data_IF_831208735997
#
_entry.id   IF_831208735997
#
_cell.length_a   1.000
_cell.length_b   1.000
_cell.length_c   1.000
_cell.angle_alpha   90.00
_cell.angle_beta   90.00
_cell.angle_gamma   90.00
#
_symmetry.space_group_name_H-M   'P 1'
#
loop_
_entity.id
_entity.type
_entity.pdbx_description
1 polymer ?
#
# COMPACT_ATOMS: atom_id res chain seq x y z
N UNK A 1 -24.50 1.75 53.46
CA UNK A 1 -24.58 2.68 52.25
C UNK A 1 -23.22 1.94 51.18
N UNK A 2 -22.27 1.37 51.58
CA UNK A 2 -20.60 1.40 51.29
C UNK A 2 -20.86 0.37 50.20
N UNK A 3 -21.67 -1.07 49.94
CA UNK A 3 -22.03 -2.15 48.93
C UNK A 3 -21.69 -1.15 47.52
N UNK A 4 -23.04 -0.20 47.42
CA UNK A 4 -23.37 -0.15 46.14
C UNK A 4 -21.90 0.71 45.52
N UNK A 5 -20.67 1.69 45.90
CA UNK A 5 -20.32 2.31 45.39
C UNK A 5 -18.91 1.82 44.86
N UNK A 6 -18.54 0.24 45.96
CA UNK A 6 -17.63 -0.63 45.27
C UNK A 6 -17.92 -1.55 44.23
N UNK A 7 -19.28 -1.57 43.95
CA UNK A 7 -19.23 -2.24 42.72
C UNK A 7 -19.30 -1.45 41.44
N UNK A 8 -19.98 -0.05 41.33
CA UNK A 8 -19.33 0.95 40.55
C UNK A 8 -18.07 1.27 40.22
N UNK A 9 -17.33 1.28 41.31
CA UNK A 9 -15.94 1.45 41.15
C UNK A 9 -15.21 0.43 40.20
N UNK A 10 -15.50 -1.19 40.43
CA UNK A 10 -15.38 -2.13 39.95
C UNK A 10 -16.12 -2.45 38.21
N UNK A 11 -17.06 -1.63 38.16
CA UNK A 11 -17.38 -2.35 36.76
C UNK A 11 -17.32 -0.75 35.85
N UNK A 12 -16.77 0.26 36.57
CA UNK A 12 -16.42 1.06 35.92
C UNK A 12 -15.05 1.07 35.34
N UNK A 13 -14.25 0.15 36.41
CA UNK A 13 -12.59 0.11 36.00
C UNK A 13 -12.44 -1.07 35.10
N UNK A 14 -13.24 -1.95 34.82
CA UNK A 14 -14.00 -2.98 33.72
C UNK A 14 -14.26 -2.19 32.75
N UNK A 15 -15.10 -1.25 32.48
CA UNK A 15 -14.93 -1.12 31.45
C UNK A 15 -13.97 0.40 30.68
N UNK A 16 -13.29 0.70 31.51
CA UNK A 16 -12.04 1.73 31.28
C UNK A 16 -11.05 0.17 30.82
N UNK A 17 -10.62 -0.71 31.19
CA UNK A 17 -10.10 -1.55 30.93
C UNK A 17 -10.10 -2.04 29.31
N UNK A 18 -11.36 -2.66 29.40
CA UNK A 18 -11.83 -2.98 28.08
C UNK A 18 -11.90 -1.81 27.06
N UNK A 19 -12.12 -0.61 27.10
CA UNK A 19 -11.79 0.30 26.15
C UNK A 19 -10.56 0.62 25.91
N UNK A 20 -9.47 1.22 26.91
CA UNK A 20 -7.68 0.67 26.83
C UNK A 20 -7.38 -0.47 26.16
N UNK A 21 -7.88 -1.55 26.45
CA UNK A 21 -7.69 -2.97 25.00
C UNK A 21 -8.06 -2.43 23.97
N UNK A 22 -9.43 -2.20 23.45
CA UNK A 22 -9.71 -1.98 22.33
C UNK A 22 -8.78 -0.59 21.63
N UNK A 23 -8.81 0.33 22.45
CA UNK A 23 -7.43 1.48 21.72
C UNK A 23 -6.24 0.39 21.50
N UNK A 24 -5.52 -0.28 22.14
CA UNK A 24 -4.05 -0.84 22.06
C UNK A 24 -4.45 -1.78 20.96
N UNK A 25 -5.35 -2.75 20.59
CA UNK A 25 -5.23 -3.29 19.70
C UNK A 25 -5.85 -2.75 18.09
N UNK A 26 -6.48 -1.76 18.39
CA UNK A 26 -6.74 -0.82 16.90
C UNK A 26 -5.54 -0.02 16.78
N UNK A 27 -4.24 0.32 17.33
CA UNK A 27 -3.18 0.77 17.40
C UNK A 27 -2.15 -0.30 16.96
N UNK A 28 -2.05 -1.42 17.40
CA UNK A 28 -1.50 -2.64 16.12
C UNK A 28 -1.98 -3.08 15.41
N UNK A 29 -2.96 -3.11 14.83
CA UNK A 29 -3.67 -3.18 13.78
C UNK A 29 -3.20 -2.09 12.78
N UNK A 30 -3.35 -0.72 13.57
CA UNK A 30 -3.09 0.50 12.99
C UNK A 30 -1.35 0.19 12.14
N UNK A 31 -0.19 -0.32 13.19
CA UNK A 31 0.77 -0.39 12.80
C UNK A 31 1.04 -1.31 11.97
N UNK A 32 0.35 -2.29 11.78
CA UNK A 32 0.50 -3.78 10.98
C UNK A 32 -0.11 -3.03 9.95
N UNK A 33 -1.15 -2.15 9.84
CA UNK A 33 -1.68 -1.14 7.96
C UNK A 33 -0.36 -0.41 7.55
N UNK A 34 0.26 0.39 8.94
CA UNK A 34 1.29 1.20 8.13
C UNK A 34 2.71 0.67 7.52
N UNK A 35 2.92 -0.84 8.07
CA UNK A 35 3.90 -1.55 7.66
C UNK A 35 3.64 -2.21 6.42
N UNK A 36 2.33 -2.66 6.51
CA UNK A 36 1.86 -3.04 4.80
C UNK A 36 1.45 -2.42 3.96
N UNK A 37 1.73 -0.64 4.03
CA UNK A 37 1.43 0.49 2.89
C UNK A 37 2.87 0.51 2.15
N UNK A 38 4.36 0.81 3.26
CA UNK A 38 4.86 0.63 2.90
C UNK A 38 5.92 -0.38 2.16
N UNK A 39 5.52 -1.17 2.49
CA UNK A 39 5.74 -2.57 1.94
C UNK A 39 5.41 -3.00 0.79
N UNK A 40 6.61 -3.52 -0.40
CA UNK A 40 6.08 -4.40 -1.51
C UNK A 40 5.28 -5.39 -1.70
N UNK A 41 4.29 -5.50 -2.39
CA UNK A 41 3.64 -7.17 -2.06
C UNK A 41 2.88 -7.19 -0.80
N UNK A 42 2.51 -6.25 -0.22
CA UNK A 42 1.55 -6.14 1.03
C UNK A 42 0.58 -5.23 0.61
N UNK A 43 -0.73 -5.12 0.67
CA UNK A 43 -1.59 -4.13 0.29
C UNK A 43 -1.90 -3.80 2.04
N UNK A 44 -1.86 -2.34 2.33
CA UNK A 44 -2.18 -1.63 3.76
C UNK A 44 -3.35 -1.48 3.59
N UNK A 45 -4.12 -1.35 2.10
CA UNK A 45 -5.69 -1.76 1.70
C UNK A 45 -6.38 -2.38 2.18
N UNK A 46 -6.19 -4.02 1.79
CA UNK A 46 -6.31 -5.21 2.14
C UNK A 46 -6.48 -5.43 3.90
N UNK A 47 -5.55 -5.21 4.48
CA UNK A 47 -5.39 -5.40 5.87
C UNK A 47 -5.99 -3.95 6.15
N UNK A 48 -6.63 -3.17 6.33
CA UNK A 48 -7.57 -2.24 6.35
C UNK A 48 -9.19 -3.36 6.31
N UNK A 49 -9.18 -3.94 4.90
CA UNK A 49 -10.62 -4.86 5.17
C UNK A 49 -10.67 -6.01 6.46
N UNK A 50 -9.07 -6.76 6.25
CA UNK A 50 -8.91 -7.66 6.98
C UNK A 50 -9.49 -7.44 8.38
N UNK A 51 -9.20 -6.47 8.96
CA UNK A 51 -9.23 -5.66 10.14
C UNK A 51 -10.64 -5.29 10.26
N UNK A 52 -11.63 -4.57 9.39
CA UNK A 52 -13.31 -3.84 9.27
C UNK A 52 -12.63 -2.74 9.69
N UNK A 53 -11.57 -2.49 9.22
CA UNK A 53 -11.35 -0.60 9.21
C UNK A 53 -11.43 0.09 8.12
N UNK A 54 -11.87 -0.46 7.10
CA UNK A 54 -11.93 -0.32 5.58
C UNK A 54 -13.70 0.56 5.49
N UNK A 55 -14.43 -0.01 5.82
CA UNK A 55 -15.95 0.85 5.81
C UNK A 55 -15.96 1.78 6.60
N UNK A 56 -15.51 1.68 7.94
CA UNK A 56 -15.39 3.11 8.45
C UNK A 56 -14.27 4.04 7.86
N UNK A 57 -13.32 3.90 7.24
CA UNK A 57 -12.68 4.77 6.28
C UNK A 57 -13.52 5.48 5.19
N UNK A 58 -13.63 4.42 4.29
CA UNK A 58 -14.20 5.02 3.04
C UNK A 58 -15.78 6.13 3.47
N UNK A 59 -16.71 5.41 4.92
CA UNK A 59 -17.65 6.13 5.02
C UNK A 59 -17.30 7.48 5.81
N UNK A 60 -15.75 7.86 6.25
CA UNK A 60 -15.56 9.33 6.42
C UNK A 60 -14.94 9.75 5.33
N UNK A 61 -14.70 9.21 4.19
CA UNK A 61 -14.11 10.07 2.74
C UNK A 61 -15.34 10.29 2.33
N UNK A 62 -16.12 9.30 2.50
CA UNK A 62 -17.08 9.45 1.53
C UNK A 62 -18.09 11.05 2.38
N UNK A 63 -18.45 10.92 3.41
CA UNK A 63 -18.69 11.96 3.79
C UNK A 63 -18.47 12.57 5.55
N UNK A 64 -17.63 13.37 5.07
CA UNK A 64 -16.54 13.48 6.37
C UNK A 64 -17.59 14.26 7.47
N UNK A 65 -18.28 15.17 7.19
CA UNK A 65 -18.98 15.85 8.12
C UNK A 65 -20.14 15.68 8.60
N UNK A 66 -20.43 14.08 8.29
CA UNK A 66 -21.48 13.09 8.83
C UNK A 66 -20.95 12.38 9.85
N UNK A 67 -19.87 11.92 9.41
CA UNK A 67 -19.17 10.50 9.81
C UNK A 67 -18.33 10.99 10.61
N UNK A 68 -17.71 12.32 10.94
CA UNK A 68 -16.56 12.73 11.69
C UNK A 68 -16.30 11.95 13.45
N UNK A 69 -17.62 12.51 14.05
CA UNK A 69 -18.56 12.30 14.92
C UNK A 69 -17.90 10.45 15.74
N UNK A 70 -17.89 10.24 14.48
CA UNK A 70 -18.52 8.67 14.80
C UNK A 70 -17.09 7.40 14.49
N UNK A 71 -16.89 7.87 13.41
CA UNK A 71 -15.45 7.45 12.86
C UNK A 71 -14.08 8.22 13.40
N UNK A 72 -14.07 9.10 13.78
CA UNK A 72 -13.10 10.03 14.09
C UNK A 72 -12.31 9.33 15.32
N UNK A 73 -12.89 9.21 15.97
CA UNK A 73 -12.44 8.63 17.52
C UNK A 73 -12.43 7.12 17.69
N UNK A 74 -12.45 6.65 16.82
CA UNK A 74 -12.36 5.18 16.39
C UNK A 74 -11.21 4.85 15.57
N UNK A 75 -11.10 5.50 14.51
CA UNK A 75 -9.69 5.37 13.59
C UNK A 75 -8.43 6.43 14.24
N UNK A 76 -8.60 7.02 15.37
CA UNK A 76 -7.81 7.79 15.64
C UNK A 76 -6.29 6.71 16.33
N UNK A 77 -6.59 5.97 17.48
CA UNK A 77 -5.70 4.73 17.52
C UNK A 77 -4.76 4.21 15.60
N UNK A 78 -5.65 3.93 15.05
CA UNK A 78 -5.33 3.41 13.91
C UNK A 78 -4.56 3.84 13.08
N UNK A 79 -4.94 5.52 13.37
CA UNK A 79 -3.94 6.07 12.19
C UNK A 79 -2.75 6.96 12.39
N UNK A 80 -3.17 6.90 14.06
CA UNK A 80 -1.54 7.09 15.21
C UNK A 80 -0.75 5.24 14.92
N UNK A 81 -0.96 4.24 15.34
CA UNK A 81 -0.68 2.88 14.49
C UNK A 81 0.49 3.09 13.56
N UNK A 82 -0.42 3.63 12.16
CA UNK A 82 -0.30 3.65 10.97
C UNK A 82 0.80 4.28 10.67
N UNK A 83 1.17 5.96 11.45
CA UNK A 83 1.73 6.65 11.47
C UNK A 83 2.88 5.91 11.96
N UNK A 84 3.03 5.20 13.52
CA UNK A 84 4.49 4.79 13.90
C UNK A 84 5.07 3.52 13.07
N UNK A 85 4.11 2.61 12.42
CA UNK A 85 4.36 1.62 11.82
C UNK A 85 4.97 2.45 10.45
N UNK A 86 4.43 2.85 9.69
CA UNK A 86 5.13 3.78 8.21
C UNK A 86 6.24 4.12 8.95
N UNK A 87 6.49 4.62 9.53
CA UNK A 87 7.30 5.92 10.17
C UNK A 87 8.72 4.41 10.55
N UNK A 88 8.38 3.43 11.36
CA UNK A 88 9.76 2.69 11.75
C UNK A 88 10.17 1.90 10.57
N UNK A 89 9.23 1.02 10.11
CA UNK A 89 9.39 0.13 8.78
C UNK A 89 10.47 1.64 7.48
N UNK A 90 9.58 3.16 7.26
CA UNK A 90 10.04 3.34 6.16
C UNK A 90 11.97 3.54 6.37
N UNK A 91 12.31 4.08 7.67
CA UNK A 91 13.70 4.17 8.14
C UNK A 91 14.22 2.89 7.67
N UNK A 92 13.83 1.59 7.69
CA UNK A 92 14.83 0.03 7.80
C UNK A 92 14.79 0.30 6.44
N UNK A 93 14.26 0.47 5.66
CA UNK A 93 13.96 0.53 4.24
C UNK A 93 15.03 1.01 3.45
N UNK A 94 14.75 2.56 3.52
CA UNK A 94 16.01 3.47 3.31
C UNK A 94 17.48 2.99 4.12
N UNK A 95 17.44 2.62 5.04
CA UNK A 95 19.03 1.99 5.45
C UNK A 95 19.62 0.77 4.45
N UNK A 96 18.50 0.02 3.91
CA UNK A 96 18.34 -1.25 3.02
C UNK A 96 19.12 -0.81 1.56
N UNK A 97 18.13 0.12 1.00
CA UNK A 97 18.18 0.51 -0.27
C UNK A 97 19.24 1.12 -0.47
N UNK A 98 20.04 1.65 0.52
CA UNK A 98 21.47 2.95 0.62
C UNK A 98 22.63 2.00 0.57
N UNK A 99 22.05 0.89 1.32
CA UNK A 99 23.63 -0.19 1.71
C UNK A 99 23.80 -1.12 1.22
N UNK A 100 22.49 -1.56 0.72
CA UNK A 100 21.92 -3.29 -0.08
C UNK A 100 21.40 -2.58 -1.50
N UNK A 101 21.72 -1.58 -2.37
CA UNK A 101 20.76 -1.30 -3.67
C UNK A 101 20.02 -2.72 -4.47
N UNK A 102 21.31 -3.02 -4.94
CA UNK A 102 20.47 -3.83 -5.92
C UNK A 102 19.89 -5.32 -5.12
N UNK A 103 20.25 -5.74 -4.16
CA UNK A 103 19.58 -6.60 -3.70
C UNK A 103 18.11 -6.11 -2.69
N UNK A 104 18.08 -4.87 -2.46
CA UNK A 104 16.95 -4.82 -2.12
C UNK A 104 16.19 -4.86 -3.48
N UNK A 105 16.43 -3.79 -4.52
CA UNK A 105 15.38 -3.44 -5.44
C UNK A 105 14.84 -5.09 -6.28
N UNK A 106 16.29 -6.07 -6.46
CA UNK A 106 15.92 -7.69 -6.39
C UNK A 106 14.94 -8.46 -5.56
N UNK A 107 14.66 -8.08 -4.14
CA UNK A 107 13.88 -8.55 -2.98
C UNK A 107 12.38 -8.29 -3.06
N UNK A 108 12.59 -6.85 -3.74
CA UNK A 108 11.03 -5.62 -4.40
C UNK A 108 10.67 -6.22 -5.34
N UNK A 109 11.28 -6.52 -6.21
CA UNK A 109 10.70 -7.29 -7.71
C UNK A 109 10.62 -8.39 -7.56
N UNK A 110 10.92 -9.27 -6.58
CA UNK A 110 10.65 -10.38 -5.96
C UNK A 110 9.09 -10.60 -5.14
N UNK A 111 8.77 -9.68 -4.58
CA UNK A 111 7.78 -8.99 -4.29
C UNK A 111 6.52 -8.92 -4.81
N UNK A 112 6.80 -8.08 -5.95
CA UNK A 112 5.71 -7.52 -6.84
C UNK A 112 5.29 -8.75 -7.71
N UNK A 113 6.22 -9.46 -8.12
CA UNK A 113 6.33 -10.35 -9.18
C UNK A 113 5.30 -11.92 -8.38
N UNK A 114 5.45 -11.97 -7.05
CA UNK A 114 4.84 -12.97 -6.18
C UNK A 114 3.18 -12.16 -6.23
N UNK A 115 3.11 -10.81 -6.06
CA UNK A 115 1.78 -10.48 -5.74
C UNK A 115 0.30 -10.64 -7.17
N UNK A 116 1.65 -10.63 -8.33
CA UNK A 116 0.56 -10.15 -9.69
C UNK A 116 -0.69 -11.43 -9.65
N UNK A 117 -0.21 -13.02 -9.16
CA UNK A 117 -1.26 -13.58 -9.50
C UNK A 117 -2.26 -13.59 -8.55
N UNK A 118 -2.04 -13.08 -7.41
CA UNK A 118 -3.11 -11.99 -6.50
C UNK A 118 -4.37 -10.91 -7.19
N UNK A 119 -2.95 -9.93 -7.93
CA UNK A 119 -3.99 -8.96 -8.40
C UNK A 119 -4.83 -9.29 -10.01
N UNK A 120 -4.26 -10.80 -10.29
CA UNK A 120 -4.90 -11.13 -11.53
C UNK A 120 -6.24 -11.14 -11.16
N UNK A 121 -6.30 -12.63 -10.04
CA UNK A 121 -7.41 -12.86 -9.35
C UNK A 121 -8.85 -11.91 -9.14
N UNK A 122 -8.14 -10.70 -8.52
CA UNK A 122 -8.77 -9.33 -7.97
C UNK A 122 -9.07 -8.82 -8.84
N UNK A 123 -8.41 -8.88 -10.62
CA UNK A 123 -8.87 -8.05 -11.34
C UNK A 123 -10.12 -9.02 -12.00
N UNK A 124 -10.51 -10.15 -11.27
CA UNK A 124 -10.92 -10.99 -12.20
C UNK A 124 -12.55 -10.69 -11.45
N UNK A 125 -11.97 -11.08 -10.12
CA UNK A 125 -13.32 -11.28 -8.86
C UNK A 125 -14.67 -10.65 -9.38
N UNK A 126 -15.16 -9.36 -10.44
CA UNK A 126 -16.02 -8.90 -11.05
C UNK A 126 -16.90 -9.36 -12.28
N UNK A 127 -16.13 -10.54 -12.71
CA UNK A 127 -15.97 -11.21 -14.01
C UNK A 127 -15.22 -10.04 -14.74
N UNK A 128 -14.82 -11.13 -16.34
CA UNK A 128 -14.28 -10.44 -17.41
C UNK A 128 -14.39 -9.51 -18.16
N UNK A 129 -13.47 -8.35 -18.56
CA UNK A 129 -14.24 -7.35 -19.58
C UNK A 129 -13.23 -7.57 -21.00
N UNK A 130 -14.23 -8.21 -22.08
CA UNK A 130 -13.96 -7.95 -23.29
C UNK A 130 -12.46 -6.68 -23.38
N UNK A 131 -12.30 -5.70 -23.10
CA UNK A 131 -11.24 -4.59 -23.09
C UNK A 131 -10.11 -4.84 -21.74
N UNK A 132 -10.31 -5.54 -20.93
CA UNK A 132 -9.35 -6.07 -19.76
C UNK A 132 -8.28 -6.19 -20.62
N UNK A 133 -7.52 -7.20 -21.65
CA UNK A 133 -6.55 -7.73 -21.81
C UNK A 133 -6.13 -6.47 -22.74
N UNK A 134 -6.53 -6.06 -23.58
CA UNK A 134 -6.36 -4.68 -24.16
C UNK A 134 -5.63 -3.66 -23.55
N UNK A 135 -6.91 -3.12 -22.32
CA UNK A 135 -6.45 -2.02 -21.31
C UNK A 135 -4.71 -2.82 -20.95
N UNK A 136 -4.16 -3.84 -20.39
CA UNK A 136 -2.82 -4.26 -20.19
C UNK A 136 -2.25 -3.99 -20.61
N UNK A 137 -2.25 -4.60 -21.97
CA UNK A 137 -0.91 -4.60 -23.30
C UNK A 137 -0.65 -2.57 -23.52
N UNK A 138 -2.12 -2.53 -23.80
CA UNK A 138 -1.84 -0.84 -23.57
C UNK A 138 -1.29 0.13 -22.53
N UNK A 139 -1.44 -0.27 -21.48
CA UNK A 139 -0.60 0.39 -20.07
C UNK A 139 1.10 -0.38 -20.27
N UNK A 140 0.57 -1.45 -20.76
CA UNK A 140 2.09 -1.89 -20.42
C UNK A 140 3.21 -1.31 -21.37
N UNK A 141 2.59 -1.09 -22.91
CA UNK A 141 3.40 -0.74 -23.76
C UNK A 141 3.89 1.12 -23.43
N UNK A 142 2.83 1.86 -22.99
CA UNK A 142 2.91 3.05 -22.93
C UNK A 142 3.81 3.34 -21.70
N UNK A 143 3.69 2.01 -20.64
CA UNK A 143 4.99 2.43 -19.76
C UNK A 143 6.25 2.31 -19.85
N UNK A 144 6.33 1.43 -20.69
CA UNK A 144 7.70 0.90 -21.10
C UNK A 144 8.33 2.47 -21.92
N UNK A 145 7.46 2.65 -23.53
CA UNK A 145 7.94 3.73 -23.85
C UNK A 145 8.06 5.13 -23.34
N UNK A 146 7.34 4.63 -22.38
CA UNK A 146 7.22 6.64 -21.05
C UNK A 146 8.73 6.42 -20.77
N UNK A 147 8.91 5.13 -19.73
CA UNK A 147 10.32 4.82 -18.99
C UNK A 147 11.76 4.72 -19.85
N UNK A 148 11.26 4.30 -20.40
CA UNK A 148 12.74 4.24 -21.97
C UNK A 148 13.21 6.05 -22.39
N UNK A 149 12.21 6.06 -23.21
CA UNK A 149 11.67 8.09 -23.36
C UNK A 149 12.32 8.84 -22.46
N UNK A 150 11.94 8.68 -20.95
CA UNK A 150 12.47 9.43 -19.92
C UNK A 150 14.04 8.74 -19.92
N UNK A 151 14.24 7.94 -20.23
CA UNK A 151 16.03 7.38 -19.35
C UNK A 151 16.77 7.83 -21.02
N UNK A 152 16.09 7.57 -22.12
CA UNK A 152 16.37 8.25 -22.98
C UNK A 152 17.42 9.30 -23.64
N UNK A 153 16.08 10.50 -22.68
CA UNK A 153 16.24 12.19 -22.50
C UNK A 153 16.60 12.68 -21.47
N UNK A 154 17.80 11.26 -20.89
CA UNK A 154 18.24 11.34 -19.41
C UNK A 154 18.28 12.57 -18.58
N UNK A 155 16.63 12.55 -18.77
CA UNK A 155 15.53 13.03 -17.62
C UNK A 155 15.82 12.29 -16.37
N UNK A 156 16.85 12.58 -15.61
CA UNK A 156 16.98 12.11 -14.17
C UNK A 156 15.49 12.75 -13.05
N UNK A 157 14.63 12.21 -12.83
CA UNK A 157 13.52 12.59 -12.11
C UNK A 157 14.03 13.14 -10.66
N UNK A 158 14.40 14.12 -10.58
CA UNK A 158 14.90 14.94 -9.50
C UNK A 158 13.18 15.18 -8.47
N UNK A 159 13.51 14.43 -7.14
CA UNK A 159 12.07 14.97 -6.86
C UNK A 159 11.68 16.30 -6.50
N UNK A 160 10.86 16.88 -6.78
CA UNK A 160 10.15 17.75 -6.44
C UNK A 160 9.02 18.18 -6.13
N UNK A 161 8.46 19.51 -5.89
CA UNK A 161 7.19 19.78 -4.97
C UNK A 161 6.14 18.58 -5.66
N UNK A 162 6.08 18.85 -7.71
CA UNK A 162 4.88 18.15 -7.72
C UNK A 162 5.43 16.51 -7.63
N UNK A 163 6.18 16.33 -7.97
CA UNK A 163 6.80 14.82 -8.04
C UNK A 163 6.47 14.02 -6.16
N UNK A 164 6.51 15.10 -5.31
CA UNK A 164 5.95 14.56 -4.01
C UNK A 164 4.78 14.51 -3.78
N UNK A 165 3.87 15.80 -4.45
CA UNK A 165 2.22 15.75 -4.81
C UNK A 165 1.84 14.63 -5.15
N UNK A 166 2.49 13.90 -6.32
CA UNK A 166 2.03 12.94 -7.06
C UNK A 166 2.35 11.51 -6.37
N UNK A 167 3.33 11.27 -5.36
CA UNK A 167 3.37 10.15 -4.78
C UNK A 167 2.63 10.28 -3.35
N UNK A 168 1.80 11.39 -3.44
CA UNK A 168 0.49 11.84 -2.34
C UNK A 168 -0.11 10.77 -2.83
N UNK A 169 -0.84 11.36 -4.19
CA UNK A 169 -1.75 10.94 -4.79
C UNK A 169 -1.78 9.27 -5.09
N UNK A 170 -0.60 8.71 -5.33
CA UNK A 170 -0.02 7.59 -5.39
C UNK A 170 -0.73 7.12 -4.14
N UNK A 171 -0.45 7.07 -2.88
CA UNK A 171 -0.53 6.57 -1.27
C UNK A 171 -1.93 7.10 -1.11
N UNK A 172 -2.95 7.88 -1.68
CA UNK A 172 -4.37 8.21 -1.49
C UNK A 172 -5.01 7.02 -2.37
N UNK A 173 -4.22 6.87 -3.74
CA UNK A 173 -4.86 5.78 -4.78
C UNK A 173 -4.96 4.47 -3.99
N UNK A 174 -3.64 4.54 -3.11
CA UNK A 174 -3.60 2.60 -2.66
C UNK A 174 -4.19 2.59 -1.83
N UNK A 175 -5.31 3.50 -0.78
CA UNK A 175 -5.66 3.39 0.34
C UNK A 175 -7.51 2.85 -0.15
N UNK A 176 -7.43 3.80 -1.32
CA UNK A 176 -8.89 4.44 -2.25
C UNK A 176 -9.17 2.43 -2.98
N UNK A 177 -8.17 2.08 -3.59
CA UNK A 177 -8.22 0.72 -4.23
C UNK A 177 -7.06 -0.17 -3.30
N UNK A 178 -8.02 -0.62 -3.30
CA UNK A 178 -8.04 -2.45 -2.05
C UNK A 178 -6.86 -2.69 -2.84
N UNK A 179 -6.16 -3.17 -2.25
CA UNK A 179 -4.81 -4.36 -3.68
C UNK A 179 -3.75 -3.54 -4.47
N UNK A 180 -4.11 -2.21 -4.31
CA UNK A 180 -2.78 -1.38 -4.68
C UNK A 180 -1.84 -0.95 -3.75
N UNK A 181 -0.70 -1.18 -4.42
CA UNK A 181 0.68 -0.77 -3.34
C UNK A 181 1.00 0.46 -4.13
N UNK A 182 1.00 2.30 -3.73
CA UNK A 182 1.86 3.22 -3.75
C UNK A 182 3.44 2.72 -4.04
N UNK A 183 3.82 1.22 -3.53
CA UNK A 183 5.35 1.35 -4.12
C UNK A 183 5.69 0.56 -5.10
N UNK A 184 4.66 0.05 -5.60
CA UNK A 184 4.76 -1.21 -7.04
C UNK A 184 4.69 0.67 -8.43
N UNK A 185 3.94 1.37 -7.86
CA UNK A 185 3.89 2.38 -8.79
C UNK A 185 4.77 4.26 -8.57
N UNK A 186 5.18 3.83 -7.29
CA UNK A 186 6.97 4.98 -7.16
C UNK A 186 7.94 4.25 -7.55
N UNK A 187 8.19 3.15 -7.78
CA UNK A 187 9.62 2.28 -7.96
C UNK A 187 9.77 2.35 -8.96
N UNK A 188 9.36 2.21 -10.41
CA UNK A 188 9.60 2.59 -11.50
C UNK A 188 10.12 3.84 -12.21
N UNK A 189 9.09 5.22 -10.92
CA UNK A 189 9.99 6.29 -11.15
C UNK A 189 11.38 6.81 -10.47
N UNK A 190 11.51 6.02 -9.83
CA UNK A 190 13.01 6.15 -8.76
C UNK A 190 12.66 7.03 -7.51
N UNK A 191 10.90 7.27 -7.22
CA UNK A 191 10.26 8.54 -6.13
C UNK A 191 10.18 7.56 -4.95
N UNK A 192 10.31 6.33 -4.69
CA UNK A 192 10.11 5.63 -3.65
C UNK A 192 10.78 5.88 -2.83
N UNK A 193 12.47 5.48 -3.33
CA UNK A 193 13.24 5.71 -1.98
C UNK A 193 13.35 7.05 -1.53
N UNK A 194 13.47 8.28 -2.35
CA UNK A 194 13.26 9.64 -1.69
C UNK A 194 12.21 10.00 -1.00
N UNK A 195 11.05 9.50 -1.28
CA UNK A 195 9.80 9.73 -0.68
C UNK A 195 10.11 9.12 1.08
N UNK A 196 10.12 7.47 0.84
CA UNK A 196 10.43 6.74 2.11
C UNK A 196 11.23 7.19 3.14
N UNK A 197 12.73 7.78 2.49
CA UNK A 197 13.47 8.78 3.26
C UNK A 197 13.36 10.01 3.70
N UNK A 198 12.80 10.94 3.16
CA UNK A 198 11.74 12.05 3.19
C UNK A 198 10.76 11.73 4.69
N UNK A 199 10.07 10.82 4.37
CA UNK A 199 8.92 10.75 5.54
C UNK A 199 9.52 9.99 6.91
N UNK A 200 10.28 9.60 6.40
CA UNK A 200 11.43 8.21 7.93
C UNK A 200 12.02 9.46 8.52
N UNK A 201 12.60 11.01 7.86
CA UNK A 201 13.28 12.13 8.33
C UNK A 201 12.45 12.89 8.78
N UNK A 202 11.08 13.04 8.54
CA UNK A 202 9.90 14.09 9.32
C UNK A 202 10.23 15.24 8.26
N UNK A 203 10.69 14.66 6.53
CA UNK A 203 10.85 15.99 6.24
C UNK A 203 9.73 16.86 5.66
N UNK A 204 9.44 17.94 6.04
CA UNK A 204 8.33 19.13 5.71
C UNK A 204 7.90 19.44 3.98
N UNK A 205 9.61 18.95 3.45
CA UNK A 205 9.32 19.49 2.14
C UNK A 205 8.72 18.05 0.97
N UNK A 206 9.11 17.14 1.98
CA UNK A 206 8.60 15.80 1.47
C UNK A 206 7.06 15.59 1.61
N UNK A 207 6.52 15.83 3.31
CA UNK A 207 5.39 15.49 3.96
C UNK A 207 4.25 16.44 3.28
N UNK A 208 4.54 17.94 3.23
CA UNK A 208 3.65 18.72 3.03
C UNK A 208 2.99 18.86 1.42
N UNK A 209 3.70 18.56 0.41
CA UNK A 209 3.62 18.58 -0.93
C UNK A 209 2.72 16.71 -1.11
N UNK A 210 2.97 16.26 -0.62
CA UNK A 210 2.63 14.30 -0.37
C UNK A 210 0.99 14.35 0.78
N UNK A 211 1.01 15.19 1.67
CA UNK A 211 0.09 15.55 2.13
C UNK A 211 -1.64 16.27 1.15
N UNK A 212 -0.68 17.26 0.67
CA UNK A 212 -1.85 18.23 0.00
C UNK A 212 -2.54 16.99 -1.75
N UNK A 213 -1.21 16.48 -1.75
CA UNK A 213 -1.72 15.72 -2.91
C UNK A 213 -2.82 13.94 -2.05
N UNK A 214 -2.26 14.07 -1.59
CA UNK A 214 -3.35 12.62 -0.51
C UNK A 214 -4.68 13.43 -0.47
N UNK A 215 -4.92 14.63 -0.01
CA UNK A 215 -6.10 15.47 0.32
C UNK A 215 -6.88 15.64 -0.98
N UNK A 216 -6.05 16.17 -2.09
CA UNK A 216 -6.89 16.24 -3.47
C UNK A 216 -7.21 15.15 -3.92
N UNK A 217 -6.41 14.08 -3.89
CA UNK A 217 -6.85 13.04 -4.44
C UNK A 217 -8.16 12.44 -3.92
N UNK A 218 -8.10 12.29 -2.40
CA UNK A 218 -9.74 11.84 -2.00
C UNK A 218 -10.11 13.23 -2.24
N UNK A 219 -10.52 13.79 -2.06
CA UNK A 219 -11.62 14.80 -2.25
C UNK A 219 -12.09 14.98 -3.68
N UNK A 220 -11.05 15.19 -4.78
CA UNK A 220 -11.76 15.36 -6.43
C UNK A 220 -11.81 14.00 -6.81
N UNK A 221 -11.01 12.79 -6.61
CA UNK A 221 -11.11 11.80 -7.10
C UNK A 221 -11.54 10.51 -6.63
N UNK A 222 -12.11 10.24 -5.57
CA UNK A 222 -12.58 9.56 -4.77
C UNK A 222 -13.78 9.31 -5.19
N UNK A 223 -14.61 9.97 -5.75
CA UNK A 223 -16.23 9.44 -6.67
C UNK A 223 -15.33 8.90 -8.07
N UNK A 224 -14.41 9.36 -8.42
CA UNK A 224 -14.06 9.15 -9.98
C UNK A 224 -13.75 7.64 -9.60
N UNK A 225 -12.71 7.32 -8.65
CA UNK A 225 -11.78 6.01 -8.67
C UNK A 225 -13.30 4.83 -8.65
N UNK A 226 -13.61 5.44 -7.23
CA UNK A 226 -14.90 4.49 -6.61
C UNK A 226 -15.73 4.00 -8.02
N UNK A 227 -16.25 5.13 -8.76
CA UNK A 227 -17.13 4.72 -10.00
C UNK A 227 -16.68 3.95 -11.20
N UNK A 228 -15.24 4.05 -11.23
CA UNK A 228 -13.75 3.23 -11.98
C UNK A 228 -14.06 2.02 -11.83
N UNK A 229 -14.12 1.77 -10.45
CA UNK A 229 -13.41 0.35 -10.05
C UNK A 229 -15.05 -0.57 -9.54
N UNK A 230 -16.06 0.60 -9.49
CA UNK A 230 -16.97 -0.43 -9.74
C UNK A 230 -17.86 -0.49 -10.82
N UNK A 231 -17.90 -0.13 -11.77
CA UNK A 231 -18.08 -0.45 -13.52
C UNK A 231 -17.41 -0.75 -14.12
N UNK A 232 -15.75 -0.52 -14.10
CA UNK A 232 -14.65 -0.76 -14.99
C UNK A 232 -13.75 -1.89 -14.42
N UNK A 233 -13.88 -2.39 -13.14
CA UNK A 233 -13.39 -3.22 -12.13
C UNK A 233 -12.16 -4.07 -13.01
N UNK A 234 -12.32 -4.60 -13.70
CA UNK A 234 -11.38 -5.76 -15.00
C UNK A 234 -10.32 -5.23 -15.63
N UNK A 235 -11.38 -4.05 -16.40
CA UNK A 235 -10.27 -3.08 -17.38
C UNK A 235 -9.34 -2.18 -16.49
N UNK A 236 -9.07 -1.38 -15.44
CA UNK A 236 -8.63 -0.89 -14.13
C UNK A 236 -7.86 -1.47 -14.05
N UNK A 237 -8.38 -2.52 -13.10
CA UNK A 237 -7.16 -3.46 -12.30
C UNK A 237 -6.40 -4.79 -13.55
N UNK A 238 -6.52 -4.64 -14.62
CA UNK A 238 -5.80 -5.05 -15.76
C UNK A 238 -4.69 -3.67 -16.63
N UNK A 239 -5.27 -2.85 -16.59
CA UNK A 239 -4.72 -1.38 -17.05
C UNK A 239 -3.21 -1.36 -15.89
N UNK A 240 -4.05 -1.27 -14.38
CA UNK A 240 -2.84 -1.64 -13.44
C UNK A 240 -1.24 -2.40 -13.57
N UNK A 241 -1.50 -3.49 -13.80
CA UNK A 241 -1.23 -4.77 -13.46
C UNK A 241 -0.42 -4.74 -14.93
N UNK A 242 -0.57 -3.88 -15.87
CA UNK A 242 -0.09 -3.78 -17.13
C UNK A 242 1.32 -2.62 -16.53
N UNK A 243 0.87 -1.82 -16.09
CA UNK A 243 1.69 -0.70 -15.46
C UNK A 243 2.90 -1.08 -14.63
N UNK A 244 2.72 -2.09 -13.68
CA UNK A 244 3.13 -2.73 -12.89
C UNK A 244 4.09 -3.87 -13.52
N UNK A 245 3.79 -4.46 -14.01
CA UNK A 245 4.57 -5.71 -15.26
C UNK A 245 6.15 -4.97 -16.09
N UNK A 246 5.19 -4.14 -16.57
CA UNK A 246 6.13 -3.01 -17.00
C UNK A 246 7.16 -2.16 -16.27
N UNK A 247 6.75 -1.92 -15.71
CA UNK A 247 7.96 -0.97 -14.55
C UNK A 247 8.54 -2.13 -13.74
N UNK A 248 8.48 -3.46 -13.18
CA UNK A 248 8.95 -4.49 -12.67
C UNK A 248 10.43 -4.75 -13.79
N UNK A 249 10.01 -5.07 -15.11
CA UNK A 249 10.66 -5.93 -15.47
C UNK A 249 11.55 -4.22 -15.62
N UNK A 250 11.34 -3.25 -15.93
CA UNK A 250 12.66 -1.99 -15.79
C UNK A 250 13.62 -1.97 -15.13
N UNK A 251 12.98 -1.79 -13.78
CA UNK A 251 13.32 -1.40 -12.54
C UNK A 251 14.54 -2.90 -12.15
N UNK A 252 14.42 -4.14 -12.84
CA UNK A 252 15.37 -5.07 -12.31
C UNK A 252 16.85 -4.51 -13.24
N UNK A 253 18.40 -4.82 -12.01
CA UNK A 253 18.98 -4.61 -12.23
C UNK A 253 19.45 -5.77 -13.36
N UNK A 254 19.19 -5.56 -14.34
CA UNK A 254 19.88 -6.86 -15.31
C UNK A 254 21.77 -7.26 -15.14
N UNK A 255 22.32 -5.82 -15.11
CA UNK A 255 23.71 -6.06 -15.01
C UNK A 255 24.26 -6.28 -14.08
N UNK A 256 23.63 -6.56 -12.47
CA UNK A 256 23.78 -6.97 -11.40
C UNK A 256 23.82 -8.44 -11.30
N UNK A 257 22.80 -9.04 -11.90
CA UNK A 257 22.12 -10.39 -12.28
C UNK A 257 23.42 -10.84 -13.39
N UNK A 258 24.27 -10.54 -13.60
CA UNK A 258 24.61 -11.18 -15.03
C UNK A 258 26.14 -10.98 -15.04
N UNK A 259 26.70 -9.97 -13.93
CA UNK A 259 28.15 -9.30 -13.90
C UNK A 259 28.83 -10.46 -13.47
N UNK A 260 28.74 -11.48 -12.14
CA UNK A 260 29.19 -12.31 -11.49
C UNK A 260 28.41 -13.29 -10.77
N UNK A 261 28.73 -14.33 -11.21
CA UNK A 261 27.69 -15.76 -10.49
C UNK A 261 27.67 -14.89 -8.71
N UNK A 262 28.65 -14.65 -8.01
CA UNK A 262 28.58 -14.42 -6.58
C UNK A 262 27.01 -13.21 -6.85
N UNK A 263 26.80 -12.37 -7.79
CA UNK A 263 25.58 -11.51 -7.99
C UNK A 263 24.26 -12.20 -8.51
N UNK A 264 24.47 -13.14 -9.10
CA UNK A 264 23.81 -14.03 -9.33
C UNK A 264 22.54 -14.76 -8.50
N UNK A 265 23.85 -15.40 -7.61
CA UNK A 265 22.62 -16.37 -6.71
C UNK A 265 22.17 -15.08 -5.49
N UNK A 266 23.16 -14.12 -5.18
CA UNK A 266 23.08 -13.62 -4.12
C UNK A 266 21.38 -12.22 -4.35
N UNK A 267 21.28 -11.91 -5.98
CA UNK A 267 20.19 -10.86 -6.26
C UNK A 267 19.36 -11.56 -6.84
N UNK A 268 19.46 -13.02 -7.44
CA UNK A 268 18.58 -13.86 -7.99
C UNK A 268 17.83 -14.34 -6.70
N UNK A 269 18.74 -15.31 -5.39
CA UNK A 269 17.82 -15.35 -4.43
C UNK A 269 17.36 -14.92 -3.40
N UNK A 270 17.41 -13.27 -3.61
CA UNK A 270 16.54 -12.05 -2.80
C UNK A 270 15.63 -11.82 -3.98
N UNK A 271 15.29 -12.27 -5.30
CA UNK A 271 14.21 -12.13 -5.62
C UNK A 271 13.40 -12.86 -5.87
N UNK A 272 13.99 -14.59 -5.43
CA UNK A 272 13.58 -15.38 -5.07
C UNK A 272 12.31 -15.83 -3.93
N UNK A 273 13.16 -15.38 -2.96
CA UNK A 273 13.02 -15.16 -1.45
C UNK A 273 11.87 -14.20 -1.68
N UNK A 274 11.58 -13.05 -2.29
CA UNK A 274 10.59 -12.07 -2.53
C UNK A 274 9.41 -12.70 -2.76
N UNK A 275 9.49 -13.31 -3.65
CA UNK A 275 8.21 -13.83 -4.54
C UNK A 275 7.71 -15.09 -3.54
N UNK A 276 8.09 -15.72 -2.86
CA UNK A 276 8.17 -16.51 -2.00
C UNK A 276 7.33 -16.31 -0.90
N UNK A 277 7.56 -14.90 -0.57
CA UNK A 277 7.13 -14.54 0.83
C UNK A 277 5.73 -13.70 -0.01
N UNK A 278 5.66 -13.28 -0.99
CA UNK A 278 4.41 -12.52 -1.65
C UNK A 278 3.22 -13.71 -1.94
N UNK A 279 3.24 -14.67 -2.50
CA UNK A 279 2.96 -15.84 -2.43
C UNK A 279 2.23 -16.38 -1.00
N UNK A 280 3.10 -16.09 -0.09
CA UNK A 280 2.78 -17.03 1.08
C UNK A 280 1.90 -16.54 1.68
N UNK A 281 2.34 -14.70 2.13
CA UNK A 281 1.07 -13.99 2.01
C UNK A 281 -0.08 -13.49 1.76
N UNK A 282 -0.17 -13.85 0.29
CA UNK A 282 -1.12 -13.61 -0.62
C UNK A 282 -1.92 -14.75 -0.45
N UNK A 283 -1.75 -16.27 -0.16
CA UNK A 283 -2.57 -17.64 0.54
C UNK A 283 -2.79 -17.17 2.12
N UNK A 284 -2.16 -16.62 3.01
CA UNK A 284 -2.75 -15.63 4.14
C UNK A 284 -3.56 -14.80 4.45
N UNK A 285 -3.81 -14.20 3.50
CA UNK A 285 -4.94 -13.21 3.23
C UNK A 285 -6.01 -13.85 2.98
N UNK A 286 -5.75 -15.13 2.20
CA UNK A 286 -7.32 -15.38 0.99
C UNK A 286 -7.87 -16.41 2.82
N UNK A 287 -7.21 -17.34 3.20
CA UNK A 287 -7.51 -17.81 4.38
C UNK A 287 -8.03 -17.18 5.51
N UNK A 288 -7.52 -15.87 5.43
CA UNK A 288 -7.98 -15.32 6.87
C UNK A 288 -9.40 -14.16 5.70
N UNK A 289 -9.42 -14.29 4.69
CA UNK A 289 -11.00 -13.33 3.81
C UNK A 289 -11.80 -14.30 4.02
N UNK A 290 -11.83 -15.37 3.53
CA UNK A 290 -12.88 -16.87 3.75
C UNK A 290 -13.42 -16.99 4.48
N UNK A 291 -12.39 -16.76 6.20
CA UNK A 291 -12.80 -17.13 7.52
C UNK A 291 -13.69 -15.91 7.86
N UNK A 292 -13.37 -14.73 7.16
CA UNK A 292 -14.12 -13.73 8.15
C UNK A 292 -15.81 -13.34 7.34
N UNK A 293 -15.64 -14.03 6.18
CA UNK A 293 -17.08 -14.85 5.45
C UNK A 293 -17.82 -15.88 6.20
N UNK A 294 -17.70 -16.72 6.35
CA UNK A 294 -17.79 -17.53 6.57
C UNK A 294 -18.41 -17.41 8.42
N UNK A 295 -17.94 -16.54 8.93
CA UNK A 295 -18.43 -16.26 10.52
C UNK A 295 -19.14 -15.23 10.05
N UNK A 296 -19.86 -14.78 9.12
CA UNK A 296 -21.07 -13.33 8.96
C UNK A 296 -22.47 -14.28 8.38
N UNK A 297 -22.31 -15.35 7.75
CA UNK A 297 -23.26 -16.51 7.24
C UNK A 297 -23.92 -17.32 8.38
#
# INVERSE_FOLDING_TARGET
MTFGTERRKHMQKKQENHSLFIHLLRFVQGILIGLGAVLPGISGGVLCVVFGIYKPVMELLSNPIRHFKTHVPKLLPVVAGAAAGFLGIARLLSFFLTKYPSQSVCLFAGLIIGTLPSLFREAESKGMSRHAHAALFISMTVTVVLLCALNALTVKVTPDFFWYLFCGFCLALSVIAPGMSFSTLLMPLGLYTPFVDGIGRLDIGVLLPASLGALLTVLLLSNVIGFLFTHHHATAFHAIIGIVIAATILIVPLDSLTSSGYGFFTNGGCMGAGAVCALLLARWNQGVEARSISQKL
#
